data_IF_262787175623
#
_entry.id   IF_262787175623
#
_cell.length_a   1.000
_cell.length_b   1.000
_cell.length_c   1.000
_cell.angle_alpha   90.00
_cell.angle_beta   90.00
_cell.angle_gamma   90.00
#
_symmetry.space_group_name_H-M   'P 1'
#
loop_
_entity.id
_entity.type
_entity.pdbx_description
1 polymer ?
#
# COMPACT_ATOMS: atom_id res chain seq x y z
N UNK A 1 -14.95 -11.94 12.88
CA UNK A 1 -14.26 -11.52 12.34
C UNK A 1 -14.54 -11.11 10.77
N UNK A 2 -14.51 -10.40 10.06
CA UNK A 2 -15.16 -10.25 8.73
C UNK A 2 -13.98 -9.91 8.54
N UNK A 3 -13.71 -10.62 7.15
CA UNK A 3 -12.36 -10.54 6.76
C UNK A 3 -12.05 -10.07 4.84
N UNK A 4 -13.97 -10.26 4.83
CA UNK A 4 -13.72 -9.42 3.18
C UNK A 4 -14.75 -8.21 3.06
N UNK A 5 -14.49 -7.17 2.46
CA UNK A 5 -15.13 -5.79 2.06
C UNK A 5 -15.32 -5.65 1.06
N UNK A 6 -16.37 -4.79 0.26
CA UNK A 6 -15.65 -4.51 -0.82
C UNK A 6 -15.80 -2.86 -0.71
N UNK A 7 -14.99 -1.88 -1.45
CA UNK A 7 -14.52 -0.47 -1.93
C UNK A 7 -14.66 -0.60 -3.36
N UNK A 8 -13.65 -0.02 -3.86
CA UNK A 8 -13.57 -0.04 -5.51
C UNK A 8 -12.61 -1.37 -5.79
N UNK A 9 -11.97 -1.60 -4.82
CA UNK A 9 -11.41 -3.02 -4.80
C UNK A 9 -11.35 -3.62 -3.94
N UNK A 10 -11.61 -4.86 -4.01
CA UNK A 10 -12.01 -5.95 -3.15
C UNK A 10 -10.32 -6.23 -1.99
N UNK A 11 -11.28 -6.16 -0.77
CA UNK A 11 -10.41 -6.15 0.29
C UNK A 11 -10.45 -7.65 1.10
N UNK A 12 -9.80 -8.21 1.18
CA UNK A 12 -9.25 -9.76 1.84
C UNK A 12 -8.50 -9.76 3.19
N UNK A 13 -8.95 -9.47 4.10
CA UNK A 13 -7.95 -9.11 5.61
C UNK A 13 -7.82 -10.70 6.36
N UNK A 14 -7.51 -11.76 6.17
CA UNK A 14 -7.22 -12.71 6.88
C UNK A 14 -6.66 -12.35 8.64
N UNK A 15 -7.14 -12.96 9.13
CA UNK A 15 -6.24 -12.27 10.90
C UNK A 15 -4.78 -13.23 10.31
N UNK A 16 -3.88 -12.61 11.16
CA UNK A 16 -2.50 -13.17 11.38
C UNK A 16 -1.73 -13.21 10.04
N UNK A 17 -1.99 -12.38 8.88
CA UNK A 17 -1.20 -12.60 7.71
C UNK A 17 -0.51 -11.51 6.99
N UNK A 18 0.74 -11.97 5.97
CA UNK A 18 1.21 -10.59 6.14
C UNK A 18 0.55 -10.06 5.01
N UNK A 19 1.14 -8.84 4.03
CA UNK A 19 0.17 -7.83 3.95
C UNK A 19 1.62 -6.96 3.27
N UNK A 20 0.89 -6.73 1.94
CA UNK A 20 1.95 -5.80 0.96
C UNK A 20 1.00 -4.66 0.70
N UNK A 21 1.70 -3.14 1.07
CA UNK A 21 0.79 -2.42 0.91
C UNK A 21 0.73 -1.40 0.44
N UNK A 22 0.36 -0.53 -0.60
CA UNK A 22 1.04 0.49 -1.28
C UNK A 22 -0.46 1.75 -1.03
N UNK A 23 -0.29 2.66 -0.57
CA UNK A 23 -1.15 3.96 -0.51
C UNK A 23 -0.04 5.06 -1.06
N UNK A 24 -0.90 5.64 -1.63
CA UNK A 24 -0.55 7.32 -2.57
C UNK A 24 -1.25 8.49 -2.29
N UNK A 25 -0.67 9.55 -2.74
CA UNK A 25 -0.97 10.96 -2.26
C UNK A 25 -2.13 11.41 -3.11
N UNK A 26 -2.94 12.04 -2.58
CA UNK A 26 -4.63 12.54 -3.25
C UNK A 26 -4.00 13.19 -4.60
N UNK A 27 -4.45 12.67 -5.42
CA UNK A 27 -4.14 13.84 -7.03
C UNK A 27 -2.81 13.16 -7.38
N UNK A 28 -2.34 11.89 -7.08
CA UNK A 28 -0.95 11.55 -7.57
C UNK A 28 -1.24 10.94 -8.83
N UNK A 29 -2.00 10.53 -9.72
CA UNK A 29 -3.14 10.23 -10.87
C UNK A 29 -3.79 10.70 -11.43
N UNK A 30 -4.10 10.82 -12.68
CA UNK A 30 -4.48 11.83 -13.15
C UNK A 30 -6.01 10.82 -12.90
N UNK A 31 -7.42 11.59 -13.44
CA UNK A 31 -8.88 10.75 -12.45
C UNK A 31 -8.62 10.07 -13.57
N UNK A 32 -8.82 10.51 -15.19
CA UNK A 32 -8.95 10.02 -16.74
C UNK A 32 -8.00 8.19 -16.61
N UNK A 33 -6.78 8.48 -16.49
CA UNK A 33 -5.86 7.51 -16.24
C UNK A 33 -6.61 6.44 -15.61
N UNK A 34 -6.71 6.61 -13.92
CA UNK A 34 -7.29 5.92 -13.43
C UNK A 34 -8.96 4.84 -13.61
N UNK A 35 -9.44 5.86 -14.21
CA UNK A 35 -10.49 5.41 -14.95
C UNK A 35 -10.62 4.10 -16.21
N UNK A 36 -9.19 4.68 -17.27
CA UNK A 36 -8.65 3.52 -18.22
C UNK A 36 -8.78 2.50 -17.62
N UNK A 37 -7.64 2.71 -16.44
CA UNK A 37 -7.09 1.06 -16.11
C UNK A 37 -8.39 0.25 -15.45
N UNK A 38 -9.24 1.19 -14.48
CA UNK A 38 -10.70 0.52 -13.79
C UNK A 38 -11.49 -0.35 -15.30
N UNK A 39 -11.19 0.47 -16.01
CA UNK A 39 -12.37 -0.07 -17.46
C UNK A 39 -11.64 -0.86 -18.05
N UNK A 40 -10.14 -1.12 -18.34
CA UNK A 40 -9.46 -1.80 -19.13
C UNK A 40 -9.42 -3.51 -17.71
N UNK A 41 -9.55 -2.84 -16.42
CA UNK A 41 -10.01 -4.32 -15.82
C UNK A 41 -11.00 -4.95 -16.13
N UNK A 42 -11.79 -4.19 -15.84
CA UNK A 42 -13.57 -4.66 -16.17
C UNK A 42 -13.71 -5.40 -16.74
N UNK A 43 -13.15 -4.87 -18.25
CA UNK A 43 -13.43 -5.91 -19.75
C UNK A 43 -12.40 -6.96 -19.08
N UNK A 44 -11.02 -7.02 -18.98
CA UNK A 44 -10.46 -8.48 -18.60
C UNK A 44 -11.17 -9.47 -17.68
N UNK A 45 -12.11 -9.01 -16.37
CA UNK A 45 -12.36 -9.51 -15.51
C UNK A 45 -13.79 -10.24 -16.01
N UNK A 46 -14.71 -9.49 -17.52
CA UNK A 46 -15.39 -10.13 -17.71
C UNK A 46 -15.20 -11.04 -18.86
N UNK A 47 -14.18 -11.24 -19.10
CA UNK A 47 -13.50 -12.17 -20.20
C UNK A 47 -13.25 -13.22 -19.79
N UNK A 48 -12.45 -13.38 -18.56
CA UNK A 48 -12.03 -14.18 -17.33
C UNK A 48 -13.35 -15.29 -17.04
N UNK A 49 -14.39 -14.42 -16.69
CA UNK A 49 -15.31 -15.20 -15.87
C UNK A 49 -16.22 -15.83 -17.39
N UNK A 50 -16.39 -15.38 -18.39
CA UNK A 50 -17.05 -16.02 -19.57
C UNK A 50 -15.67 -17.42 -20.29
N UNK A 51 -14.86 -17.30 -20.16
CA UNK A 51 -13.98 -17.94 -20.88
C UNK A 51 -13.39 -19.14 -20.06
N UNK A 52 -13.44 -18.97 -18.65
CA UNK A 52 -12.71 -19.58 -17.32
C UNK A 52 -13.88 -20.61 -16.66
N UNK A 53 -13.52 -22.19 -16.16
CA UNK A 53 -14.52 -22.21 -15.36
C UNK A 53 -14.02 -21.66 -14.03
N UNK A 54 -15.35 -22.34 -13.15
CA UNK A 54 -14.96 -21.64 -11.54
C UNK A 54 -14.28 -21.62 -10.52
N UNK A 55 -13.56 -22.63 -10.91
CA UNK A 55 -11.96 -23.07 -10.19
C UNK A 55 -11.00 -22.47 -10.76
N UNK A 56 -10.81 -22.19 -12.08
CA UNK A 56 -9.49 -21.41 -12.81
C UNK A 56 -9.88 -19.97 -13.11
N UNK A 57 -10.60 -19.54 -13.01
CA UNK A 57 -11.20 -17.83 -12.50
C UNK A 57 -10.89 -17.20 -11.57
N UNK A 58 -10.54 -17.66 -10.47
CA UNK A 58 -9.70 -17.75 -8.98
C UNK A 58 -7.99 -17.34 -9.37
N UNK A 59 -7.27 -18.07 -10.27
CA UNK A 59 -6.10 -18.08 -11.06
C UNK A 59 -5.91 -16.82 -11.31
N UNK A 60 -6.95 -16.70 -12.78
CA UNK A 60 -6.85 -15.70 -13.78
C UNK A 60 -7.37 -14.08 -13.33
N UNK A 61 -8.21 -14.03 -12.21
CA UNK A 61 -8.06 -13.08 -11.69
C UNK A 61 -7.17 -12.58 -10.53
N UNK A 62 -6.49 -13.49 -9.74
CA UNK A 62 -5.21 -13.28 -8.92
C UNK A 62 -4.10 -12.44 -10.23
N UNK A 63 -3.79 -13.42 -11.13
CA UNK A 63 -3.17 -12.92 -12.09
C UNK A 63 -3.49 -11.00 -12.55
N UNK A 64 -4.53 -11.23 -13.22
CA UNK A 64 -4.91 -9.57 -13.32
C UNK A 64 -4.86 -8.79 -12.36
N UNK A 65 -4.90 -9.40 -11.13
CA UNK A 65 -4.99 -8.15 -9.95
C UNK A 65 -3.61 -7.56 -10.01
N UNK A 66 -2.81 -8.76 -9.89
CA UNK A 66 -0.92 -8.62 -9.94
C UNK A 66 -0.87 -7.52 -11.46
N UNK A 67 -1.66 -8.09 -12.56
CA UNK A 67 -0.75 -6.78 -13.50
C UNK A 67 -1.51 -6.09 -13.69
N UNK A 68 -2.43 -5.59 -13.26
CA UNK A 68 -3.30 -4.00 -12.74
C UNK A 68 -2.22 -3.71 -12.00
N UNK A 69 -1.82 -3.79 -10.39
CA UNK A 69 -1.15 -3.10 -10.06
C UNK A 69 0.54 -3.12 -10.10
N UNK A 70 0.81 -3.85 -11.45
CA UNK A 70 1.96 -3.45 -11.70
C UNK A 70 2.19 -2.19 -12.87
N UNK A 71 0.96 -2.15 -13.38
CA UNK A 71 0.48 -0.31 -14.34
C UNK A 71 -0.15 0.20 -13.54
N UNK A 72 -0.81 0.71 -12.43
CA UNK A 72 -0.78 1.30 -11.46
C UNK A 72 0.21 1.99 -11.03
N UNK A 73 1.21 1.03 -9.91
CA UNK A 73 2.39 1.67 -9.78
C UNK A 73 3.50 2.24 -10.67
N UNK A 74 4.09 1.37 -12.37
CA UNK A 74 4.48 2.11 -12.81
C UNK A 74 4.07 3.20 -13.48
N UNK A 75 2.97 3.98 -13.41
CA UNK A 75 2.18 5.21 -13.22
C UNK A 75 2.37 6.14 -12.49
N UNK A 76 2.29 5.52 -11.03
CA UNK A 76 3.18 6.50 -10.20
C UNK A 76 4.39 7.06 -10.22
N UNK A 77 5.28 6.14 -11.29
CA UNK A 77 6.67 6.41 -11.06
C UNK A 77 6.51 7.03 -12.30
N UNK A 78 6.16 6.94 -12.74
CA UNK A 78 5.95 7.82 -14.68
C UNK A 78 5.34 9.26 -13.97
N UNK A 79 3.75 9.43 -13.48
CA UNK A 79 3.27 11.00 -13.08
C UNK A 79 4.16 11.91 -12.34
N UNK A 80 5.10 11.65 -11.98
CA UNK A 80 5.71 12.33 -10.72
C UNK A 80 6.17 13.73 -10.97
N UNK A 81 6.59 14.19 -12.03
CA UNK A 81 6.41 15.57 -12.56
C UNK A 81 4.77 16.20 -12.55
N UNK A 82 4.03 15.94 -12.98
CA UNK A 82 2.94 16.02 -13.40
C UNK A 82 1.65 16.08 -11.72
N UNK A 83 2.42 15.24 -10.66
CA UNK A 83 1.77 14.87 -9.25
C UNK A 83 2.09 15.63 -8.23
N UNK A 84 1.58 15.60 -7.02
CA UNK A 84 1.93 16.02 -5.79
C UNK A 84 3.19 14.87 -5.41
N UNK A 85 4.06 15.94 -5.17
CA UNK A 85 5.47 15.21 -4.63
C UNK A 85 6.02 15.40 -3.05
N UNK A 86 4.52 16.03 -1.85
CA UNK A 86 5.26 16.12 -0.89
C UNK A 86 6.15 15.24 0.01
N UNK A 87 5.98 13.73 -0.35
CA UNK A 87 6.75 12.70 0.32
C UNK A 87 8.35 13.49 -0.15
N UNK A 88 8.63 14.33 -0.94
CA UNK A 88 10.04 13.99 -1.74
C UNK A 88 10.27 15.60 -0.44
N UNK A 89 9.99 16.02 0.43
CA UNK A 89 10.30 16.94 1.57
C UNK A 89 10.30 16.01 2.41
N UNK A 90 11.75 16.04 3.16
CA UNK A 90 12.47 15.51 3.88
C UNK A 90 11.94 15.25 5.38
N UNK A 91 11.29 16.99 5.79
CA UNK A 91 10.41 16.79 7.14
C UNK A 91 9.26 15.63 6.75
N UNK A 92 8.29 16.11 5.83
CA UNK A 92 7.33 15.03 5.66
C UNK A 92 6.69 13.54 5.45
N UNK A 93 8.41 13.28 4.87
CA UNK A 93 8.88 11.74 4.58
C UNK A 93 9.18 11.42 6.23
N UNK A 94 9.66 11.91 6.71
CA UNK A 94 9.90 11.55 8.23
C UNK A 94 8.67 11.72 9.48
N UNK A 95 8.06 12.13 9.14
CA UNK A 95 6.36 12.01 9.81
C UNK A 95 5.75 10.96 9.39
N UNK A 96 6.16 10.79 8.15
CA UNK A 96 5.69 9.09 7.97
C UNK A 96 5.87 8.14 8.69
N UNK A 97 7.53 8.12 7.79
CA UNK A 97 8.50 6.80 8.61
C UNK A 97 8.48 7.03 10.11
N UNK A 98 8.67 7.64 10.68
CA UNK A 98 8.27 7.91 12.69
C UNK A 98 6.94 7.23 12.94
N UNK A 99 5.44 7.58 12.39
CA UNK A 99 4.57 6.28 12.52
C UNK A 99 4.35 5.55 11.79
N UNK A 100 4.72 4.80 10.70
CA UNK A 100 5.10 3.56 10.40
C UNK A 100 5.74 2.67 11.78
N UNK A 101 6.64 3.63 12.02
CA UNK A 101 8.00 2.48 13.01
C UNK A 101 7.38 2.86 14.02
N UNK A 102 6.50 3.81 14.75
CA UNK A 102 5.74 3.73 16.35
C UNK A 102 4.62 2.86 16.17
N UNK A 103 4.01 2.25 14.73
CA UNK A 103 3.04 1.25 14.82
C UNK A 103 3.54 0.05 14.74
N UNK A 104 4.77 -0.45 14.66
CA UNK A 104 5.77 -1.97 15.16
C UNK A 104 6.03 -2.30 16.45
N UNK A 105 5.34 -3.60 16.39
CA UNK A 105 5.15 -4.25 17.81
C UNK A 105 3.96 -3.76 18.39
N UNK A 106 3.04 -2.85 18.03
CA UNK A 106 1.78 -2.49 18.56
C UNK A 106 0.71 -3.02 17.42
N UNK A 107 0.62 -2.65 16.14
CA UNK A 107 -0.05 -3.19 15.20
C UNK A 107 0.21 -4.64 14.48
N UNK A 108 1.57 -4.03 13.88
CA UNK A 108 2.15 -5.27 13.46
C UNK A 108 3.15 -5.38 13.63
N UNK A 109 4.45 -6.26 13.14
CA UNK A 109 5.56 -6.75 12.70
C UNK A 109 6.10 -5.85 11.63
N UNK A 110 6.96 -4.77 11.51
CA UNK A 110 7.58 -4.08 10.27
C UNK A 110 8.53 -4.96 9.63
N UNK A 111 8.07 -5.54 8.81
CA UNK A 111 8.98 -6.29 7.40
C UNK A 111 10.08 -5.27 6.83
N UNK A 112 9.69 -4.25 6.02
CA UNK A 112 10.29 -3.07 5.10
C UNK A 112 9.28 -2.19 4.59
N UNK A 113 10.10 -1.09 4.34
CA UNK A 113 9.00 0.08 3.38
C UNK A 113 9.97 1.16 2.72
N UNK A 114 9.58 1.72 1.74
CA UNK A 114 10.40 2.27 1.05
C UNK A 114 8.98 3.33 0.72
N UNK A 115 9.73 5.13 1.14
CA UNK A 115 8.83 6.30 0.97
C UNK A 115 9.48 6.36 -0.73
N UNK A 116 8.67 6.37 -1.72
CA UNK A 116 8.65 7.39 -2.56
C UNK A 116 8.24 8.73 -2.87
N UNK A 117 7.91 9.80 -3.87
CA UNK A 117 8.04 11.17 -3.57
C UNK A 117 6.41 11.27 -3.19
N UNK A 118 5.98 10.65 -4.36
CA UNK A 118 3.75 10.36 -3.98
C UNK A 118 3.64 9.49 -3.66
N UNK A 119 4.27 8.38 -3.30
CA UNK A 119 3.32 6.86 -2.58
C UNK A 119 4.34 6.04 -1.61
N UNK A 120 3.98 5.28 -0.58
CA UNK A 120 4.61 4.39 0.16
C UNK A 120 4.01 2.71 -0.21
N UNK A 121 5.42 2.36 -0.11
CA UNK A 121 5.00 0.32 0.44
C UNK A 121 5.53 0.38 0.92
N UNK A 122 4.50 -0.47 1.74
CA UNK A 122 4.99 -1.29 3.27
C UNK A 122 4.70 -2.57 3.04
N UNK A 123 5.19 -3.53 3.69
CA UNK A 123 5.32 -5.12 4.00
C UNK A 123 5.30 -4.74 5.80
N UNK A 124 4.13 -5.88 6.04
CA UNK A 124 4.12 -5.88 7.56
C UNK A 124 3.73 -7.54 7.99
N UNK A 125 3.53 -8.08 9.14
CA UNK A 125 2.94 -9.06 9.76
C UNK A 125 2.28 -8.56 10.70
N UNK A 126 0.76 -9.31 10.41
CA UNK A 126 -0.25 -8.81 11.90
C UNK A 126 -0.13 -10.40 12.48
N UNK A 127 0.48 -11.05 12.43
CA UNK A 127 0.41 -12.55 13.11
C UNK A 127 1.14 -12.42 14.69
N UNK A 128 0.20 -12.45 15.39
CA UNK A 128 0.69 -12.26 16.89
C UNK A 128 0.13 -10.87 17.55
N UNK A 129 -0.23 -9.91 16.62
CA UNK A 129 -0.48 -8.52 17.29
C UNK A 129 -2.27 -8.54 16.92
N UNK A 130 -2.45 -9.04 18.83
CA UNK A 130 -4.14 -8.59 18.78
C UNK A 130 -4.23 -6.90 18.72
N UNK A 131 -5.41 -6.91 17.44
CA UNK A 131 -5.92 -5.77 17.43
C UNK A 131 -6.91 -5.32 18.22
N UNK A 132 -6.76 -4.44 19.14
CA UNK A 132 -7.06 -3.84 20.66
C UNK A 132 -7.99 -2.53 19.82
N UNK A 133 -9.37 -3.05 20.26
CA UNK A 133 -10.35 -1.76 19.62
C UNK A 133 -10.04 -0.26 20.43
N UNK A 134 -10.20 0.43 19.44
CA UNK A 134 -9.98 2.04 20.28
C UNK A 134 -10.82 2.03 21.40
N UNK A 135 -12.07 1.43 21.64
CA UNK A 135 -12.58 1.52 22.31
C UNK A 135 -13.75 0.03 23.03
N UNK A 136 -13.63 -0.22 24.29
CA UNK A 136 -14.32 -1.75 24.93
C UNK A 136 -15.07 -1.77 23.92
N UNK A 137 -15.56 -3.12 23.98
CA UNK A 137 -16.84 -3.30 23.37
C UNK A 137 -17.31 -2.95 21.79
N UNK A 138 -15.85 -2.98 21.41
CA UNK A 138 -15.91 -2.61 19.27
C UNK A 138 -15.28 -3.62 18.87
N UNK A 139 -15.27 -4.79 18.74
CA UNK A 139 -14.72 -5.29 17.44
C UNK A 139 -14.22 -4.75 16.54
N UNK A 140 -13.01 -4.10 16.14
CA UNK A 140 -13.03 -3.77 15.09
C UNK A 140 -13.13 -4.34 13.95
N UNK A 141 -13.78 -4.85 12.78
CA UNK A 141 -14.66 -5.66 11.77
C UNK A 141 -13.63 -5.49 10.94
N UNK A 142 -12.31 -5.00 10.56
CA UNK A 142 -11.33 -5.20 10.00
C UNK A 142 -9.98 -3.90 10.07
N UNK A 143 -8.89 -5.29 11.28
CA UNK A 143 -8.22 -4.85 11.88
C UNK A 143 -7.20 -3.86 10.77
N UNK A 144 -6.99 -4.78 9.95
CA UNK A 144 -5.88 -3.81 8.98
C UNK A 144 -6.63 -2.17 8.48
N UNK A 145 -7.91 -2.16 8.03
CA UNK A 145 -8.59 -1.24 7.87
C UNK A 145 -8.26 0.19 8.93
N UNK A 146 -8.37 -0.51 10.40
CA UNK A 146 -8.30 0.11 11.44
C UNK A 146 -6.68 1.22 11.62
N UNK A 147 -5.66 0.26 11.59
CA UNK A 147 -4.58 0.49 11.21
C UNK A 147 -4.37 1.59 9.99
N UNK A 148 -4.89 1.42 9.25
CA UNK A 148 -4.53 2.63 7.56
C UNK A 148 -5.04 3.50 7.65
N UNK A 149 -6.15 3.70 8.76
CA UNK A 149 -7.24 4.57 8.97
C UNK A 149 -6.36 5.70 10.12
N UNK A 150 -5.46 5.02 11.20
CA UNK A 150 -4.80 5.50 12.08
C UNK A 150 -3.83 6.07 11.62
N UNK A 151 -2.71 4.97 10.79
CA UNK A 151 -1.83 5.55 10.08
C UNK A 151 -1.67 6.69 9.11
N UNK A 152 -2.84 6.65 8.22
CA UNK A 152 -3.29 7.53 7.22
C UNK A 152 -4.05 9.06 7.98
N UNK A 153 -4.81 9.08 8.76
CA UNK A 153 -5.28 9.92 9.77
C UNK A 153 -4.16 11.22 10.32
N UNK A 154 -3.18 10.45 11.36
CA UNK A 154 -2.27 10.85 11.89
C UNK A 154 -1.56 11.45 11.19
N UNK A 155 -0.48 10.81 9.90
CA UNK A 155 0.28 11.40 9.13
C UNK A 155 -0.75 12.75 8.26
N UNK A 156 -1.68 12.55 7.94
CA UNK A 156 -2.17 13.49 7.03
C UNK A 156 -2.47 14.91 8.11
N UNK A 157 -2.60 14.92 8.93
CA UNK A 157 -2.81 15.99 10.17
C UNK A 157 -1.39 16.54 10.33
N UNK A 158 -0.39 15.92 10.81
CA UNK A 158 1.41 16.43 11.05
C UNK A 158 1.52 16.90 9.25
N UNK A 159 1.52 16.04 8.50
CA UNK A 159 2.20 16.63 7.02
C UNK A 159 1.42 17.99 6.55
N UNK A 160 0.06 17.78 6.68
CA UNK A 160 -0.65 18.57 6.12
C UNK A 160 -0.10 20.08 7.36
N UNK A 161 0.29 19.91 8.49
CA UNK A 161 1.04 21.60 9.34
C UNK A 161 2.08 21.59 9.17
N UNK A 162 3.24 20.55 8.52
CA UNK A 162 4.25 20.81 8.45
C UNK A 162 4.58 21.70 6.78
N UNK A 163 3.56 21.64 6.19
CA UNK A 163 3.49 21.84 4.60
C UNK A 163 2.71 23.28 4.74
N UNK A 164 1.78 23.61 5.56
CA UNK A 164 1.24 24.84 5.86
C UNK A 164 0.34 24.57 4.88
N UNK A 165 -0.55 23.62 4.97
CA UNK A 165 -1.39 23.27 3.49
C UNK A 165 -3.03 22.70 4.33
N UNK A 166 -4.16 22.52 3.65
CA UNK A 166 -5.40 21.52 3.98
C UNK A 166 -5.69 20.72 3.20
N UNK A 167 -6.43 19.88 3.45
CA UNK A 167 -7.07 19.31 2.46
C UNK A 167 -7.09 17.95 2.31
N UNK A 168 -7.04 16.85 1.45
CA UNK A 168 -6.51 15.37 1.28
C UNK A 168 -5.12 15.43 1.04
N UNK A 169 -4.65 14.57 2.01
CA UNK A 169 -3.29 14.26 1.96
C UNK A 169 -3.13 13.05 1.00
N UNK A 170 -3.79 11.91 1.77
CA UNK A 170 -3.81 10.45 0.92
C UNK A 170 -4.95 10.54 0.02
N UNK A 171 -4.91 9.91 -0.77
CA UNK A 171 -6.00 8.90 -1.34
C UNK A 171 -6.53 7.71 -0.66
N UNK A 172 -7.94 8.30 -0.82
CA UNK A 172 -8.25 6.85 0.13
C UNK A 172 -8.33 5.83 0.02
N UNK A 173 -8.76 5.25 -1.15
CA UNK A 173 -7.98 4.12 -1.49
C UNK A 173 -6.48 3.46 -0.98
N UNK A 174 -6.52 2.35 -0.95
CA UNK A 174 -5.01 1.94 -0.76
C UNK A 174 -5.41 0.16 -1.58
N UNK A 175 -4.20 0.16 -1.97
CA UNK A 175 -3.84 -1.42 -2.39
C UNK A 175 -3.26 -2.02 -1.49
N UNK A 176 -3.78 -3.64 -1.25
CA UNK A 176 -3.54 -4.48 -0.18
C UNK A 176 -3.29 -5.75 -0.89
N UNK A 177 -2.20 -6.26 -0.36
CA UNK A 177 -1.70 -8.17 -1.06
C UNK A 177 -1.84 -8.87 0.14
N UNK A 178 -2.39 -9.62 -0.24
CA UNK A 178 -1.81 -11.02 1.00
C UNK A 178 -0.77 -11.88 0.26
N UNK A 179 0.12 -11.78 1.42
CA UNK A 179 1.89 -12.44 0.62
C UNK A 179 1.40 -14.18 1.55
N UNK A 180 1.62 -14.99 0.17
CA UNK A 180 1.12 -15.99 0.04
C UNK A 180 1.86 -17.62 0.63
N UNK A 181 3.25 -17.07 0.58
CA UNK A 181 4.34 -18.45 0.16
C UNK A 181 5.84 -17.35 0.48
N UNK A 182 6.90 -18.24 0.95
CA UNK A 182 8.26 -17.66 1.20
C UNK A 182 8.57 -16.94 -0.32
N UNK A 183 8.27 -17.49 -1.66
CA UNK A 183 8.87 -17.03 -2.89
C UNK A 183 7.91 -15.40 -3.28
N UNK A 184 7.01 -15.39 -2.86
CA UNK A 184 5.98 -14.12 -3.23
C UNK A 184 6.49 -13.35 -1.95
N UNK A 185 6.78 -13.57 -0.82
CA UNK A 185 7.30 -12.82 0.12
C UNK A 185 8.88 -12.43 -0.03
N UNK A 186 9.94 -13.09 -0.09
CA UNK A 186 11.36 -12.79 -0.94
C UNK A 186 11.11 -11.38 -2.43
N UNK A 187 10.51 -11.86 -3.00
CA UNK A 187 9.88 -10.94 -3.88
C UNK A 187 9.63 -9.94 -4.02
N UNK A 188 8.49 -9.80 -3.00
CA UNK A 188 7.44 -8.38 -2.64
C UNK A 188 8.43 -7.69 -1.65
N UNK A 189 9.15 -8.21 -0.79
CA UNK A 189 10.48 -7.27 0.47
C UNK A 189 11.56 -6.62 -0.84
N UNK A 190 11.65 -7.19 -1.77
CA UNK A 190 12.44 -7.04 -2.56
C UNK A 190 12.33 -6.02 -3.48
N UNK A 191 11.25 -5.94 -4.09
CA UNK A 191 10.41 -5.08 -4.93
C UNK A 191 10.42 -3.92 -4.02
N UNK A 192 9.92 -4.03 -2.89
CA UNK A 192 9.54 -2.33 -1.53
C UNK A 192 10.74 -2.31 -1.60
N UNK A 193 12.19 -2.62 -1.13
CA UNK A 193 13.51 -1.75 -0.92
C UNK A 193 13.84 -1.21 -2.25
N UNK A 194 13.54 -2.44 -3.23
CA UNK A 194 14.47 -1.80 -4.73
C UNK A 194 13.63 -0.61 -5.57
N UNK A 195 12.59 -0.23 -5.05
CA UNK A 195 12.02 0.83 -5.61
C UNK A 195 12.45 1.94 -6.05
N UNK A 196 13.11 2.98 -4.86
CA UNK A 196 13.96 3.84 -5.96
C UNK A 196 15.29 3.36 -6.65
N UNK A 197 15.54 2.36 -6.51
CA UNK A 197 16.86 1.80 -7.56
C UNK A 197 15.97 1.51 -8.77
N UNK A 198 14.97 1.04 -9.08
CA UNK A 198 13.50 0.54 -10.10
C UNK A 198 13.63 2.05 -10.89
N UNK A 199 13.40 3.50 -10.00
CA UNK A 199 12.97 4.40 -10.66
C UNK A 199 13.85 5.38 -11.00
N UNK A 200 15.04 4.63 -10.84
CA UNK A 200 16.36 5.75 -11.41
C UNK A 200 17.03 6.67 -10.53
N UNK A 201 16.42 6.23 -8.68
CA UNK A 201 16.36 7.96 -8.20
C UNK A 201 18.39 7.49 -7.20
N UNK A 202 18.26 6.02 -7.22
CA UNK A 202 19.99 5.87 -6.72
C UNK A 202 20.19 4.34 -7.22
N UNK A 203 21.42 4.48 -7.08
CA UNK A 203 21.85 3.32 -7.72
C UNK A 203 21.58 1.36 -6.73
N UNK A 204 21.71 1.83 -5.19
CA UNK A 204 21.55 0.98 -4.55
C UNK A 204 20.85 1.64 -3.61
N UNK A 205 19.34 0.59 -3.33
CA UNK A 205 18.44 0.89 -2.09
C UNK A 205 18.88 1.17 -1.13
N UNK A 206 20.11 1.09 -0.31
CA UNK A 206 20.94 1.33 0.78
C UNK A 206 20.98 3.11 1.21
N UNK A 207 21.28 3.32 -0.48
CA UNK A 207 21.45 4.95 -0.73
C UNK A 207 19.95 5.52 -0.31
N UNK A 208 18.93 5.08 -0.36
CA UNK A 208 17.35 5.59 -0.61
C UNK A 208 17.27 6.06 1.23
N UNK A 209 17.19 7.44 1.83
CA UNK A 209 17.19 7.03 3.04
C UNK A 209 15.72 6.76 3.58
N UNK A 210 15.03 7.08 3.08
CA UNK A 210 13.25 6.81 3.62
C UNK A 210 12.97 5.22 3.10
N UNK A 211 13.46 4.22 3.25
CA UNK A 211 14.12 2.88 2.76
C UNK A 211 14.56 1.94 3.94
N UNK A 212 13.39 1.27 4.59
CA UNK A 212 14.01 0.80 6.10
C UNK A 212 13.64 -1.59 5.14
N UNK A 213 14.56 -2.17 5.81
CA UNK A 213 14.41 -3.48 5.78
C UNK A 213 14.79 -3.96 7.35
N UNK A 214 13.89 -4.61 7.78
CA UNK A 214 14.03 -5.38 9.02
C UNK A 214 15.39 -6.23 9.65
N UNK A 215 16.60 -5.94 10.09
CA UNK A 215 17.49 -6.89 10.51
C UNK A 215 18.58 -6.45 9.56
N UNK A 216 18.76 -5.01 8.93
CA UNK A 216 19.55 -4.02 8.01
C UNK A 216 19.76 -2.56 8.79
N UNK A 217 20.13 -2.94 9.51
CA UNK A 217 21.11 -0.84 9.99
C UNK A 217 21.96 -0.45 8.98
#
# INVERSE_FOLDING_TARGET
>A
MREFYRRKLPHWHPEGAMYFITFRLANSLPVRLIQELDEQREREKQVIRTRFSSAQQRAELYKLDKKYFGHFDAWLDRCVEESPRWLADEIVAQIVADEIQALDGERYALISYCLMSNHVHIVMDTAGHAFQPAHEGVTAPYPLADTLKRLKGRTSRFCNQALGRGGPFWHHESYDHVIRDQKEYDRIVWYTVNNPVKAGLVQRWEDWKFTYLVGRN
#
